data_IF_619162536645
#
_entry.id   IF_619162536645
#
_cell.length_a   1.000
_cell.length_b   1.000
_cell.length_c   1.000
_cell.angle_alpha   90.00
_cell.angle_beta   90.00
_cell.angle_gamma   90.00
#
_symmetry.space_group_name_H-M   'P 1'
#
loop_
_entity.id
_entity.type
_entity.pdbx_description
1 polymer ?
#
# COMPACT_ATOMS: atom_id res chain seq x y z
N UNK A 1 -35.82 -9.02 3.74
CA UNK A 1 -34.89 -9.19 4.70
C UNK A 1 -34.48 -7.72 5.11
N UNK A 2 -34.90 -7.50 6.53
CA UNK A 2 -34.10 -6.45 7.28
C UNK A 2 -32.85 -5.96 7.09
N UNK A 3 -31.94 -5.03 6.89
CA UNK A 3 -30.75 -4.51 7.43
C UNK A 3 -30.14 -5.27 8.39
N UNK A 4 -30.85 -4.78 9.58
CA UNK A 4 -30.71 -5.36 11.33
C UNK A 4 -30.60 -6.73 11.01
N UNK A 5 -31.27 -8.03 10.46
CA UNK A 5 -31.24 -9.15 10.26
C UNK A 5 -29.92 -9.43 9.57
N UNK A 6 -29.23 -9.34 7.95
CA UNK A 6 -28.10 -8.95 7.24
C UNK A 6 -26.97 -9.26 8.38
N UNK A 7 -26.89 -7.61 9.06
CA UNK A 7 -25.68 -7.70 10.02
C UNK A 7 -25.93 -8.56 10.94
N UNK A 8 -27.14 -8.73 11.86
CA UNK A 8 -27.13 -9.86 12.48
C UNK A 8 -26.36 -11.67 12.26
N UNK A 9 -26.70 -11.66 11.27
CA UNK A 9 -26.40 -13.14 10.33
C UNK A 9 -24.84 -12.76 10.01
N UNK A 10 -23.75 -11.98 9.37
CA UNK A 10 -22.82 -11.64 9.36
C UNK A 10 -21.95 -11.35 10.65
N UNK A 11 -22.49 -10.90 11.67
CA UNK A 11 -21.94 -10.74 13.24
C UNK A 11 -21.96 -12.36 13.80
N UNK A 12 -22.82 -13.50 13.74
CA UNK A 12 -22.82 -14.72 13.88
C UNK A 12 -21.64 -15.65 13.05
N UNK A 13 -21.63 -15.39 11.96
CA UNK A 13 -20.34 -16.17 11.00
C UNK A 13 -19.03 -15.41 11.69
N UNK A 14 -18.61 -13.94 12.03
CA UNK A 14 -17.64 -13.52 12.11
C UNK A 14 -17.01 -14.03 13.44
N UNK A 15 -18.14 -14.07 14.61
CA UNK A 15 -17.88 -14.92 15.88
C UNK A 15 -17.30 -16.16 15.89
N UNK A 16 -17.60 -16.69 14.58
CA UNK A 16 -16.56 -18.04 15.00
C UNK A 16 -14.81 -17.54 14.44
N UNK A 17 -14.31 -18.41 13.69
CA UNK A 17 -12.67 -18.76 13.70
C UNK A 17 -12.50 -17.81 12.23
N UNK A 18 -12.27 -16.52 12.83
CA UNK A 18 -12.07 -15.33 11.65
C UNK A 18 -11.38 -15.67 10.24
N UNK A 19 -9.82 -16.98 10.42
CA UNK A 19 -9.47 -17.32 9.54
C UNK A 19 -10.25 -18.16 8.64
N UNK A 20 -11.27 -19.28 9.65
CA UNK A 20 -12.22 -19.92 8.09
C UNK A 20 -12.39 -18.77 7.55
N UNK A 21 -13.20 -18.20 8.32
CA UNK A 21 -14.03 -17.19 7.89
C UNK A 21 -13.52 -16.60 6.44
N UNK A 22 -12.59 -15.96 6.55
CA UNK A 22 -11.25 -15.31 5.36
C UNK A 22 -10.89 -16.24 4.18
N UNK A 23 -10.96 -17.56 5.08
CA UNK A 23 -10.65 -18.95 3.75
C UNK A 23 -11.80 -18.63 2.80
N UNK A 24 -13.24 -18.92 3.46
CA UNK A 24 -14.35 -18.97 2.86
C UNK A 24 -14.38 -17.73 1.85
N UNK A 25 -13.99 -16.81 2.51
CA UNK A 25 -14.22 -15.34 1.34
C UNK A 25 -13.37 -15.12 0.13
N UNK A 26 -11.73 -15.46 0.42
CA UNK A 26 -11.19 -15.67 -0.30
C UNK A 26 -10.92 -16.86 -1.49
N UNK A 27 -11.92 -17.89 -0.72
CA UNK A 27 -12.20 -19.21 -2.15
C UNK A 27 -12.19 -18.56 -3.22
N UNK A 28 -11.50 -19.49 -4.07
CA UNK A 28 -11.16 -19.05 -5.21
C UNK A 28 -10.65 -17.89 -6.02
N UNK A 29 -9.83 -17.54 -5.15
CA UNK A 29 -8.44 -16.53 -5.19
C UNK A 29 -7.48 -17.27 -5.61
N UNK A 30 -6.49 -17.54 -6.71
CA UNK A 30 -5.45 -17.71 -7.22
C UNK A 30 -4.03 -16.99 -6.35
N UNK A 31 -4.43 -16.01 -5.77
CA UNK A 31 -2.94 -15.21 -5.48
C UNK A 31 -3.62 -13.15 -4.70
N UNK A 32 -3.06 -12.66 -3.81
CA UNK A 32 -3.17 -11.53 -3.08
C UNK A 32 -2.36 -10.53 -4.10
N UNK A 33 -2.75 -9.53 -4.50
CA UNK A 33 -1.48 -8.40 -4.53
C UNK A 33 -1.82 -7.08 -3.56
N UNK A 34 -1.25 -6.83 -2.55
CA UNK A 34 -1.50 -6.09 -1.22
C UNK A 34 -0.81 -4.91 -1.74
N UNK A 35 -1.71 -3.71 -1.39
CA UNK A 35 -1.05 -2.35 -1.11
C UNK A 35 -0.87 -2.16 0.43
N UNK A 36 0.44 -2.41 0.87
CA UNK A 36 0.99 -2.92 2.12
C UNK A 36 1.51 -1.40 1.98
N UNK A 37 1.19 -0.45 1.57
CA UNK A 37 2.24 1.02 2.14
C UNK A 37 0.73 1.87 3.20
N UNK A 38 0.55 0.80 3.95
CA UNK A 38 -0.70 1.70 5.02
C UNK A 38 0.10 2.11 6.26
N UNK A 39 -0.50 3.39 6.63
CA UNK A 39 -0.09 4.04 8.08
C UNK A 39 -0.63 2.82 9.07
N UNK A 40 0.85 2.98 10.00
CA UNK A 40 0.52 1.85 10.63
C UNK A 40 0.90 -0.14 10.47
N UNK A 41 1.70 0.18 10.41
CA UNK A 41 2.16 -1.50 10.26
C UNK A 41 1.87 -2.41 10.96
N UNK A 42 1.87 -1.92 12.26
CA UNK A 42 1.37 -3.28 13.57
C UNK A 42 0.11 -2.83 13.59
N UNK A 43 -0.77 -2.41 13.42
CA UNK A 43 -2.14 -2.33 13.49
C UNK A 43 -2.98 -3.54 12.23
N UNK A 44 -2.20 -3.80 10.86
CA UNK A 44 -2.14 -4.45 9.96
C UNK A 44 -1.24 -5.80 9.75
N UNK A 45 -1.75 -6.86 9.23
CA UNK A 45 -1.20 -8.20 9.52
C UNK A 45 0.00 -7.56 7.55
N UNK A 46 1.08 -8.79 7.76
CA UNK A 46 1.90 -8.34 6.55
C UNK A 46 1.58 -8.97 5.28
N UNK A 47 1.62 -8.48 4.11
CA UNK A 47 1.23 -9.21 3.21
C UNK A 47 1.50 -10.61 3.15
N UNK A 48 2.33 -11.42 3.49
CA UNK A 48 2.38 -12.46 3.60
C UNK A 48 1.25 -13.34 4.06
N UNK A 49 0.92 -12.63 5.34
CA UNK A 49 -0.74 -13.31 5.94
C UNK A 49 -1.56 -13.76 4.89
N UNK A 50 -1.86 -13.42 3.64
CA UNK A 50 -2.67 -13.98 3.29
C UNK A 50 -1.86 -15.18 2.13
N UNK A 51 -1.09 -15.82 2.18
CA UNK A 51 -0.52 -16.89 2.16
C UNK A 51 -0.91 -18.58 2.09
N UNK A 52 -1.67 -18.09 3.79
CA UNK A 52 -2.53 -19.33 4.27
C UNK A 52 -3.73 -19.34 4.11
N UNK A 53 -4.33 -18.53 2.89
CA UNK A 53 -5.58 -18.35 2.01
C UNK A 53 -5.61 -18.49 0.40
N UNK A 54 -4.42 -18.61 0.15
CA UNK A 54 -4.55 -18.68 -1.32
C UNK A 54 -3.60 -19.47 -2.29
N UNK A 55 -3.93 -20.20 -3.14
CA UNK A 55 -2.76 -21.74 -3.10
C UNK A 55 -0.84 -20.54 -3.89
N UNK A 56 -0.72 -19.54 -4.58
CA UNK A 56 0.16 -18.94 -4.87
C UNK A 56 0.74 -17.75 -3.72
N UNK A 57 1.83 -17.38 -3.70
CA UNK A 57 2.68 -16.68 -2.68
C UNK A 57 1.40 -15.19 -2.95
N UNK A 58 1.48 -14.25 -2.02
CA UNK A 58 0.65 -12.71 -1.92
C UNK A 58 1.98 -11.99 -2.45
N UNK A 59 1.94 -11.11 -2.94
CA UNK A 59 3.17 -10.34 -3.60
C UNK A 59 2.46 -8.75 -3.38
N UNK A 60 3.36 -7.68 -3.04
CA UNK A 60 3.72 -6.16 -3.05
C UNK A 60 3.17 -5.39 -4.12
N UNK A 61 2.31 -4.48 -3.80
CA UNK A 61 2.00 -3.30 -4.82
C UNK A 61 2.75 -2.40 -3.69
N UNK A 62 3.69 -1.42 -4.16
CA UNK A 62 4.49 -0.42 -3.23
C UNK A 62 3.74 0.92 -3.73
N UNK A 63 2.86 1.25 -2.36
CA UNK A 63 2.73 2.56 -2.55
C UNK A 63 3.95 3.65 -2.61
N UNK A 64 3.70 4.65 -3.86
CA UNK A 64 5.03 5.32 -3.73
C UNK A 64 4.94 6.78 -2.66
N UNK A 65 3.78 7.41 -2.65
CA UNK A 65 3.92 8.28 -1.66
C UNK A 65 4.48 8.10 -0.66
N UNK A 66 3.98 6.85 0.13
CA UNK A 66 4.60 6.52 1.27
C UNK A 66 6.06 6.32 1.19
N UNK A 67 6.54 6.17 0.20
CA UNK A 67 8.04 5.91 0.08
C UNK A 67 8.81 7.12 -0.28
N UNK A 68 7.51 8.20 -0.94
CA UNK A 68 8.54 9.71 -1.40
C UNK A 68 8.43 10.28 0.02
N UNK A 69 7.13 10.50 0.96
CA UNK A 69 7.04 10.75 2.81
C UNK A 69 8.52 10.65 3.27
N UNK A 70 8.58 9.59 3.54
CA UNK A 70 10.56 8.67 4.07
C UNK A 70 11.40 9.68 3.83
N UNK A 71 11.58 9.49 2.80
CA UNK A 71 12.65 10.31 2.16
C UNK A 71 12.48 12.37 2.03
N UNK A 72 11.65 12.71 2.00
CA UNK A 72 11.01 14.01 2.17
C UNK A 72 11.45 14.45 3.78
N UNK A 73 11.35 13.22 4.77
CA UNK A 73 11.37 13.49 6.25
C UNK A 73 12.74 13.63 6.39
N UNK A 74 13.07 12.42 5.84
CA UNK A 74 14.61 12.73 6.49
C UNK A 74 15.71 13.77 5.59
N UNK A 75 15.19 13.69 4.27
CA UNK A 75 15.87 15.10 3.69
C UNK A 75 15.78 16.71 4.63
N UNK A 76 14.77 17.09 4.69
CA UNK A 76 14.39 17.91 5.47
C UNK A 76 14.90 17.68 6.98
N UNK A 77 14.94 16.73 7.79
CA UNK A 77 16.25 16.83 8.90
C UNK A 77 17.65 17.19 8.81
N UNK A 78 17.90 16.42 7.62
CA UNK A 78 19.14 16.09 7.20
C UNK A 78 20.06 17.23 6.84
N UNK A 79 19.27 17.73 5.44
CA UNK A 79 19.70 18.91 4.54
C UNK A 79 19.76 20.44 5.41
N UNK A 80 20.21 21.30 4.65
CA UNK A 80 20.92 22.33 5.43
C UNK A 80 19.83 23.81 4.40
N UNK A 81 19.31 22.91 3.65
CA UNK A 81 18.02 24.30 2.81
C UNK A 81 17.46 23.13 1.91
N UNK A 82 15.97 24.09 1.38
CA UNK A 82 15.40 23.42 0.84
C UNK A 82 15.50 22.28 -0.29
N UNK A 83 16.31 23.35 -1.32
CA UNK A 83 16.79 22.81 -2.53
C UNK A 83 17.81 21.78 -2.20
N UNK A 84 18.85 21.50 -1.35
CA UNK A 84 19.13 19.97 -1.01
C UNK A 84 18.69 19.09 -0.73
N UNK A 85 17.75 19.71 0.39
CA UNK A 85 16.47 18.60 0.67
C UNK A 85 15.65 17.83 -0.36
N UNK A 86 15.39 19.02 -1.44
CA UNK A 86 14.60 18.06 -2.59
C UNK A 86 15.26 17.28 -3.54
N UNK A 87 16.60 17.72 -4.18
CA UNK A 87 17.89 17.21 -4.57
C UNK A 87 18.05 15.56 -3.78
N UNK A 88 17.97 15.48 -2.61
CA UNK A 88 18.70 14.29 -1.76
C UNK A 88 17.38 13.45 -1.86
N UNK A 89 16.27 13.85 -1.59
CA UNK A 89 14.97 13.03 -1.22
C UNK A 89 14.77 12.09 -2.82
N UNK A 90 15.13 13.20 -3.97
CA UNK A 90 14.33 13.01 -5.29
C UNK A 90 15.47 11.43 -5.78
N UNK A 91 16.79 12.24 -5.29
CA UNK A 91 17.69 10.73 -5.52
C UNK A 91 17.51 9.39 -4.93
N UNK A 92 16.81 9.41 -3.65
CA UNK A 92 16.96 8.47 -2.27
C UNK A 92 15.53 7.58 -3.13
N UNK A 93 14.84 8.34 -3.24
CA UNK A 93 13.25 8.23 -4.05
C UNK A 93 13.50 7.08 -5.24
N UNK A 94 14.25 7.72 -5.94
CA UNK A 94 14.72 6.75 -7.13
C UNK A 94 15.53 5.56 -7.47
N UNK A 95 16.71 5.93 -6.46
CA UNK A 95 17.33 4.80 -5.80
C UNK A 95 15.98 3.68 -5.31
N UNK A 96 15.56 3.69 -4.26
CA UNK A 96 14.67 2.94 -3.83
C UNK A 96 13.37 2.56 -4.60
N UNK A 97 13.00 3.20 -5.74
CA UNK A 97 11.92 2.55 -6.94
C UNK A 97 12.79 1.80 -7.65
N UNK A 98 13.73 1.74 -7.97
CA UNK A 98 15.09 0.83 -9.02
C UNK A 98 15.72 -0.62 -8.26
N UNK A 99 15.28 -0.46 -6.68
CA UNK A 99 15.56 -1.68 -5.92
C UNK A 99 14.39 -1.88 -6.08
N UNK A 100 12.87 -1.64 -5.63
CA UNK A 100 11.80 -1.90 -6.18
C UNK A 100 11.62 -2.71 -7.25
N UNK A 101 11.97 -2.09 -8.59
CA UNK A 101 11.58 -3.06 -9.88
C UNK A 101 12.17 -3.99 -10.25
N UNK A 102 13.74 -3.99 -9.22
CA UNK A 102 14.52 -5.47 -9.03
C UNK A 102 14.39 -6.57 -8.19
N UNK A 103 13.21 -5.94 -7.33
CA UNK A 103 12.55 -7.22 -6.21
C UNK A 103 11.60 -7.73 -6.75
N UNK A 104 11.57 -9.19 -6.81
CA UNK A 104 10.93 -10.14 -7.33
C UNK A 104 9.32 -10.33 -6.07
N UNK A 105 9.22 -9.63 -5.04
CA UNK A 105 7.82 -9.53 -4.32
C UNK A 105 7.18 -8.38 -5.07
N UNK A 106 7.99 -7.77 -5.14
CA UNK A 106 7.15 -6.39 -5.98
C UNK A 106 6.65 -6.39 -7.26
N UNK A 107 5.31 -6.65 -7.34
CA UNK A 107 5.19 -6.80 -8.83
C UNK A 107 4.14 -5.82 -9.34
N UNK A 108 3.86 -4.26 -8.48
CA UNK A 108 2.99 -2.93 -9.27
C UNK A 108 3.67 -2.08 -8.08
N UNK A 109 3.42 -0.75 -8.62
CA UNK A 109 3.24 0.04 -8.01
C UNK A 109 1.89 0.93 -7.88
N UNK A 110 1.42 1.41 -6.97
CA UNK A 110 -0.11 2.49 -6.66
C UNK A 110 0.90 3.82 -6.34
N UNK A 111 -0.15 4.94 -6.98
CA UNK A 111 -0.32 6.07 -6.41
C UNK A 111 -1.89 6.74 -5.96
N UNK A 112 -1.86 7.16 -4.82
CA UNK A 112 -3.07 7.89 -4.01
C UNK A 112 -3.36 9.00 -4.50
N UNK A 113 -3.15 9.85 -5.79
CA UNK A 113 -2.91 11.10 -6.27
C UNK A 113 -4.35 11.65 -5.63
N UNK A 114 -5.32 10.56 -6.76
CA UNK A 114 -6.63 10.64 -6.65
C UNK A 114 -7.46 11.26 -5.75
N UNK A 115 -6.95 11.21 -4.57
CA UNK A 115 -7.45 11.45 -2.98
C UNK A 115 -6.70 12.94 -2.45
N UNK A 116 -5.40 13.21 -2.92
CA UNK A 116 -4.76 14.29 -2.55
C UNK A 116 -4.83 15.35 -3.68
N UNK A 117 -4.78 15.28 -4.79
CA UNK A 117 -4.67 16.67 -6.11
C UNK A 117 -5.57 16.31 -7.04
N UNK A 118 -6.50 15.13 -6.86
CA UNK A 118 -7.56 14.86 -8.47
C UNK A 118 -6.47 14.28 -8.96
N UNK A 119 -6.94 13.86 -10.40
CA UNK A 119 -6.84 13.23 -11.43
C UNK A 119 -5.98 14.00 -12.63
N UNK A 120 -6.26 15.40 -12.19
CA UNK A 120 -5.73 16.68 -13.45
C UNK A 120 -4.25 16.58 -13.17
N UNK A 121 -3.33 15.66 -13.59
CA UNK A 121 -2.35 15.66 -13.67
C UNK A 121 -1.57 16.68 -14.88
N UNK A 122 -1.19 17.93 -14.38
CA UNK A 122 -0.49 18.35 -15.59
C UNK A 122 0.60 18.16 -15.92
N UNK A 123 1.29 17.89 -16.95
CA UNK A 123 2.27 17.17 -17.95
C UNK A 123 3.47 17.66 -17.33
N UNK A 124 3.55 18.83 -16.82
CA UNK A 124 4.85 19.86 -16.39
C UNK A 124 4.22 20.83 -15.32
N UNK A 125 4.77 21.30 -14.45
CA UNK A 125 5.16 22.23 -13.89
C UNK A 125 5.08 23.52 -14.41
N UNK A 126 4.27 24.60 -14.75
CA UNK A 126 4.14 25.56 -14.93
C UNK A 126 5.33 26.62 -14.09
N UNK A 127 6.00 26.29 -14.83
CA UNK A 127 7.55 27.63 -14.21
C UNK A 127 6.51 28.80 -14.27
N UNK A 128 6.19 29.03 -13.21
CA UNK A 128 5.91 30.78 -12.57
C UNK A 128 7.02 31.43 -12.04
#
# INVERSE_FOLDING_TARGET
ATWDAVEAAIGKERQHDYAEWTRKCLSGIECVLVDDGLDHEQAVEPYSYFDQFAPSPSKRILRIEQVAAKFIEFACISQTSAARAFDYAIADFEAELRSAISNAEVVGFKSVICYRTGLDIASRASES
#
